data_IF_673203345561
#
_entry.id   IF_673203345561
#
_cell.length_a   1.000
_cell.length_b   1.000
_cell.length_c   1.000
_cell.angle_alpha   90.00
_cell.angle_beta   90.00
_cell.angle_gamma   90.00
#
_symmetry.space_group_name_H-M   'P 1'
#
loop_
_entity.id
_entity.type
_entity.pdbx_description
1 polymer ?
#
# COMPACT_ATOMS: atom_id res chain seq x y z
N UNK A 1 -38.55 -54.10 -7.49
CA UNK A 1 -37.47 -54.47 -8.03
C UNK A 1 -36.62 -54.18 -7.30
N UNK A 2 -36.10 -54.51 -5.87
CA UNK A 2 -34.98 -54.17 -5.02
C UNK A 2 -33.58 -54.02 -5.71
N UNK A 3 -32.66 -52.76 -5.66
CA UNK A 3 -31.46 -53.26 -5.29
C UNK A 3 -30.44 -52.16 -4.25
N UNK A 4 -30.20 -53.05 -3.33
CA UNK A 4 -29.50 -52.82 -2.19
C UNK A 4 -28.40 -52.52 -2.76
N UNK A 5 -27.10 -51.66 -2.68
CA UNK A 5 -26.10 -51.50 -2.82
C UNK A 5 -25.11 -51.38 -1.02
N UNK A 6 -24.79 -52.49 -0.49
CA UNK A 6 -23.78 -51.88 0.83
C UNK A 6 -23.04 -50.90 0.69
N UNK A 7 -22.63 -50.07 1.75
CA UNK A 7 -21.74 -49.31 1.98
C UNK A 7 -20.62 -50.24 2.76
N UNK A 8 -19.54 -50.67 1.97
CA UNK A 8 -18.17 -50.94 3.29
C UNK A 8 -17.58 -49.89 4.27
N UNK A 9 -18.00 -49.86 5.33
CA UNK A 9 -17.23 -48.96 6.35
C UNK A 9 -15.57 -50.30 6.66
N UNK A 10 -14.74 -48.89 6.25
CA UNK A 10 -13.43 -49.87 6.95
C UNK A 10 -13.13 -48.58 7.82
N UNK A 11 -13.19 -49.11 8.91
CA UNK A 11 -12.11 -48.53 9.79
C UNK A 11 -10.73 -48.89 9.79
N UNK A 12 -10.05 -47.88 10.06
CA UNK A 12 -8.99 -48.28 10.23
C UNK A 12 -8.37 -47.22 11.42
N UNK A 13 -7.99 -47.84 12.30
CA UNK A 13 -7.91 -47.52 13.95
C UNK A 13 -6.20 -47.38 13.31
N UNK A 14 -5.71 -45.99 12.91
CA UNK A 14 -4.45 -45.88 12.80
C UNK A 14 -3.71 -45.01 14.16
N UNK A 15 -3.38 -45.02 15.34
CA UNK A 15 -2.31 -44.92 16.42
C UNK A 15 -1.98 -43.55 16.01
N UNK A 16 -2.25 -42.48 17.07
CA UNK A 16 -1.31 -41.30 17.16
C UNK A 16 -0.06 -41.26 16.95
N UNK A 17 0.99 -40.50 16.67
CA UNK A 17 2.15 -40.18 17.06
C UNK A 17 1.80 -38.99 16.20
N UNK A 18 2.28 -37.85 17.16
CA UNK A 18 2.36 -36.56 17.08
C UNK A 18 3.34 -36.26 16.11
N UNK A 19 3.30 -35.77 14.72
CA UNK A 19 3.67 -34.99 13.52
C UNK A 19 3.88 -33.32 14.29
N UNK A 20 4.45 -33.26 15.11
CA UNK A 20 5.01 -31.69 15.84
C UNK A 20 6.55 -32.09 15.27
N UNK A 21 7.62 -32.71 14.76
CA UNK A 21 8.35 -32.52 13.98
C UNK A 21 9.11 -32.51 12.24
N UNK A 22 7.74 -32.62 11.63
CA UNK A 22 8.00 -32.23 10.36
C UNK A 22 7.48 -30.64 9.65
N UNK A 23 7.32 -29.99 10.07
CA UNK A 23 7.03 -28.59 9.80
C UNK A 23 8.62 -27.88 9.61
N UNK A 24 9.22 -28.24 10.24
CA UNK A 24 11.00 -27.99 10.07
C UNK A 24 11.95 -27.75 9.27
N UNK A 25 11.52 -29.00 8.34
CA UNK A 25 12.67 -29.14 7.66
C UNK A 25 12.14 -28.47 6.06
N UNK A 26 13.61 -28.24 5.71
CA UNK A 26 13.19 -27.34 4.20
C UNK A 26 12.55 -28.27 3.54
N UNK A 27 11.57 -28.00 2.80
CA UNK A 27 10.94 -28.38 1.32
C UNK A 27 12.08 -28.43 -0.11
N UNK A 28 12.49 -29.72 -0.39
CA UNK A 28 13.12 -29.98 -1.74
C UNK A 28 12.78 -30.68 -2.45
N UNK A 29 13.00 -29.70 -3.68
CA UNK A 29 12.60 -30.14 -5.63
C UNK A 29 13.26 -31.68 -6.09
N UNK A 30 12.41 -31.63 -7.04
CA UNK A 30 12.99 -33.34 -6.80
C UNK A 30 14.58 -32.76 -8.03
N UNK A 31 15.28 -31.52 -8.41
CA UNK A 31 16.43 -31.10 -8.20
C UNK A 31 17.08 -31.00 -7.12
N UNK A 32 16.16 -31.41 -6.04
CA UNK A 32 17.06 -31.11 -4.23
C UNK A 32 17.15 -29.75 -3.71
N UNK A 33 16.46 -28.63 -4.77
CA UNK A 33 16.49 -27.55 -4.62
C UNK A 33 15.84 -27.38 -3.16
N UNK A 34 16.26 -25.61 -2.43
CA UNK A 34 15.26 -25.42 -1.10
C UNK A 34 14.11 -24.62 -2.02
N UNK A 35 12.77 -24.99 -1.11
CA UNK A 35 11.93 -24.57 -2.00
C UNK A 35 11.11 -23.21 -1.27
N UNK A 36 10.96 -22.54 -1.65
CA UNK A 36 10.28 -21.06 -1.05
C UNK A 36 8.84 -20.74 -1.51
N UNK A 37 7.98 -20.98 -0.21
CA UNK A 37 6.66 -21.09 -0.77
C UNK A 37 6.30 -19.46 -0.65
N UNK A 38 5.83 -18.71 -1.78
CA UNK A 38 5.64 -17.17 -1.45
C UNK A 38 4.27 -16.98 -1.86
N UNK A 39 3.66 -15.87 -0.43
CA UNK A 39 1.94 -15.19 -1.03
C UNK A 39 1.92 -13.73 -1.31
N UNK A 40 1.48 -13.52 -2.06
CA UNK A 40 1.62 -12.03 -2.34
C UNK A 40 0.31 -11.55 -3.13
N UNK A 41 -0.54 -10.47 -3.04
CA UNK A 41 -1.62 -9.70 -3.86
C UNK A 41 -1.60 -9.52 -5.25
N UNK A 42 -0.17 -8.87 -5.67
CA UNK A 42 -0.05 -8.81 -7.02
C UNK A 42 -0.57 -9.57 -7.72
N UNK A 43 -1.62 -8.94 -8.35
CA UNK A 43 -2.16 -10.04 -9.62
C UNK A 43 -1.25 -10.44 -11.18
N UNK A 44 -1.29 -11.71 -11.58
CA UNK A 44 0.03 -11.35 -12.74
C UNK A 44 -0.73 -11.11 -13.60
N UNK A 45 -1.82 -10.28 -13.84
CA UNK A 45 -2.73 -9.54 -15.01
C UNK A 45 -2.41 -7.90 -15.04
N UNK A 46 -1.83 -7.50 -13.81
CA UNK A 46 -1.03 -6.10 -13.79
C UNK A 46 0.41 -5.90 -14.23
N UNK A 47 0.59 -4.92 -14.32
CA UNK A 47 2.23 -4.66 -14.97
C UNK A 47 2.90 -4.99 -13.70
N UNK A 48 2.64 -4.31 -12.25
CA UNK A 48 3.58 -4.78 -11.58
C UNK A 48 3.79 -6.34 -10.79
N UNK A 49 2.63 -7.14 -10.78
CA UNK A 49 2.47 -8.38 -10.95
C UNK A 49 3.33 -9.48 -11.88
N UNK A 50 3.24 -8.58 -13.22
CA UNK A 50 4.15 -9.28 -13.75
C UNK A 50 5.95 -9.02 -13.91
N UNK A 51 5.92 -8.01 -13.66
CA UNK A 51 6.78 -7.79 -13.20
C UNK A 51 7.74 -8.29 -12.32
N UNK A 52 6.85 -8.46 -11.19
CA UNK A 52 7.49 -9.52 -10.29
C UNK A 52 7.96 -10.87 -10.41
N UNK A 53 6.85 -11.39 -11.38
CA UNK A 53 6.94 -13.09 -11.63
C UNK A 53 8.15 -13.01 -12.87
N UNK A 54 8.29 -12.21 -13.59
CA UNK A 54 9.79 -11.99 -14.01
C UNK A 54 11.07 -12.29 -13.26
N UNK A 55 10.87 -11.39 -12.66
CA UNK A 55 12.12 -11.44 -11.16
C UNK A 55 12.18 -12.27 -10.64
N UNK A 56 11.29 -13.18 -10.58
CA UNK A 56 11.26 -14.34 -9.66
C UNK A 56 11.86 -15.17 -10.24
N UNK A 57 11.30 -15.53 -11.55
CA UNK A 57 11.65 -16.63 -12.55
C UNK A 57 13.02 -16.51 -12.84
N UNK A 58 13.65 -14.87 -13.60
CA UNK A 58 15.01 -14.62 -13.22
C UNK A 58 15.96 -15.05 -12.17
N UNK A 59 15.56 -15.10 -10.63
CA UNK A 59 16.05 -15.85 -9.72
C UNK A 59 16.04 -17.30 -9.49
N UNK A 60 14.88 -17.60 -9.95
CA UNK A 60 14.78 -19.21 -10.32
C UNK A 60 16.02 -20.02 -11.21
N UNK A 61 16.10 -19.33 -12.29
CA UNK A 61 17.21 -19.46 -13.00
C UNK A 61 18.30 -19.39 -12.73
N UNK A 62 19.05 -18.83 -12.24
CA UNK A 62 20.06 -18.11 -11.53
C UNK A 62 20.35 -18.87 -10.77
N UNK A 63 19.49 -19.07 -9.44
CA UNK A 63 19.40 -20.30 -8.61
C UNK A 63 18.97 -22.16 -8.67
N UNK A 64 18.78 -22.38 -10.02
CA UNK A 64 18.76 -23.63 -10.65
C UNK A 64 19.23 -24.98 -10.02
N UNK A 65 18.50 -25.14 -9.47
CA UNK A 65 19.27 -26.70 -8.58
C UNK A 65 19.67 -26.24 -6.68
N UNK A 66 19.29 -24.89 -6.38
CA UNK A 66 20.04 -24.88 -4.88
C UNK A 66 18.28 -23.98 -4.84
N UNK A 67 18.10 -23.02 -5.22
CA UNK A 67 17.19 -22.56 -4.50
C UNK A 67 15.32 -22.29 -5.70
N UNK A 68 14.37 -22.55 -5.15
CA UNK A 68 13.60 -22.06 -5.90
C UNK A 68 12.39 -21.83 -5.05
N UNK A 69 11.74 -20.49 -5.98
CA UNK A 69 10.40 -19.54 -5.02
C UNK A 69 9.59 -20.23 -6.01
N UNK A 70 8.29 -20.59 -5.16
CA UNK A 70 7.15 -21.06 -5.85
C UNK A 70 5.98 -19.93 -5.27
N UNK A 71 5.27 -19.67 -6.09
CA UNK A 71 4.38 -18.11 -5.81
C UNK A 71 3.00 -18.59 -6.14
N UNK A 72 1.84 -18.18 -5.13
CA UNK A 72 1.18 -18.36 -4.71
C UNK A 72 0.24 -17.00 -5.09
N UNK A 73 -0.71 -16.44 -5.69
CA UNK A 73 -1.44 -15.11 -5.54
C UNK A 73 -2.92 -15.32 -5.04
N UNK A 74 -3.07 -14.04 -4.55
CA UNK A 74 -4.35 -13.55 -4.31
C UNK A 74 -4.86 -12.13 -4.23
N UNK A 75 -5.05 -11.87 -5.71
CA UNK A 75 -5.57 -10.23 -5.67
C UNK A 75 -6.26 -9.77 -5.27
N UNK A 76 -7.45 -10.19 -4.42
CA UNK A 76 -7.95 -9.28 -3.72
C UNK A 76 -7.59 -8.61 -2.45
N UNK A 77 -7.05 -7.88 -1.96
CA UNK A 77 -6.12 -7.29 -1.24
C UNK A 77 -6.60 -7.14 0.00
N UNK A 78 -7.88 -6.94 0.38
CA UNK A 78 -8.36 -6.90 1.55
C UNK A 78 -8.67 -8.19 2.04
N UNK A 79 -9.14 -9.31 1.35
CA UNK A 79 -9.08 -10.66 1.62
C UNK A 79 -7.34 -11.49 1.69
N UNK A 80 -6.70 -10.71 0.90
CA UNK A 80 -5.17 -11.28 1.28
C UNK A 80 -5.11 -11.39 2.55
N UNK A 81 -5.43 -9.64 3.30
CA UNK A 81 -4.71 -9.24 4.26
C UNK A 81 -5.08 -10.21 5.73
N UNK A 82 -6.41 -10.43 5.58
CA UNK A 82 -7.52 -11.31 6.06
C UNK A 82 -6.87 -12.54 6.51
N UNK A 83 -6.85 -13.00 5.40
CA UNK A 83 -6.25 -14.71 5.18
C UNK A 83 -4.23 -14.30 5.64
N UNK A 84 -3.67 -13.77 5.31
CA UNK A 84 -2.42 -13.52 6.16
C UNK A 84 -2.30 -13.58 7.85
N UNK A 85 -3.16 -12.47 8.15
CA UNK A 85 -3.79 -12.23 9.47
C UNK A 85 -3.71 -13.46 10.29
N UNK A 86 -4.83 -14.72 9.69
CA UNK A 86 -5.12 -15.62 9.96
C UNK A 86 -4.10 -16.95 9.80
N UNK A 87 -3.39 -16.37 9.04
CA UNK A 87 -1.94 -17.96 8.48
C UNK A 87 -1.26 -17.13 9.63
N UNK A 88 -0.89 -16.22 10.09
CA UNK A 88 0.24 -15.81 11.58
C UNK A 88 -0.39 -15.98 12.52
N UNK A 89 -1.73 -16.06 12.91
CA UNK A 89 -2.38 -16.43 14.70
C UNK A 89 -2.47 -18.01 14.16
N UNK A 90 -2.32 -18.73 13.00
CA UNK A 90 -2.45 -20.22 13.17
C UNK A 90 -1.16 -20.80 12.71
N UNK A 91 -0.45 -20.31 12.67
CA UNK A 91 1.13 -20.50 12.03
C UNK A 91 1.74 -21.32 10.69
N UNK A 92 0.58 -20.98 10.22
CA UNK A 92 0.32 -21.81 8.90
C UNK A 92 0.71 -20.36 8.00
N UNK A 93 1.87 -19.93 8.14
CA UNK A 93 1.94 -18.47 6.85
C UNK A 93 3.33 -19.41 6.40
N UNK A 94 3.15 -19.24 5.01
CA UNK A 94 3.86 -19.57 3.83
C UNK A 94 5.27 -18.83 4.26
N UNK A 95 6.77 -19.51 3.57
CA UNK A 95 7.90 -18.85 3.54
C UNK A 95 8.24 -17.31 3.32
N UNK A 96 7.54 -16.49 2.40
CA UNK A 96 7.58 -15.41 2.07
C UNK A 96 6.21 -14.69 1.78
N UNK A 97 6.12 -13.83 2.59
CA UNK A 97 4.63 -13.47 2.43
C UNK A 97 4.61 -11.75 2.70
N UNK A 98 3.93 -11.04 2.00
CA UNK A 98 4.28 -9.64 2.20
C UNK A 98 2.19 -9.13 3.55
N UNK A 99 2.93 -8.33 4.13
CA UNK A 99 1.62 -7.54 4.90
C UNK A 99 1.75 -6.01 5.48
N UNK A 100 0.68 -5.50 5.50
CA UNK A 100 0.90 -3.87 5.77
C UNK A 100 0.37 -4.58 7.55
N UNK A 101 1.66 -4.48 8.15
CA UNK A 101 1.31 -4.23 9.24
C UNK A 101 1.26 -3.29 10.25
N UNK A 102 0.34 -3.47 10.51
CA UNK A 102 -0.10 -1.89 11.85
C UNK A 102 1.14 -1.51 13.08
N UNK A 103 1.66 -0.49 12.76
CA UNK A 103 2.41 -0.67 14.37
C UNK A 103 2.05 -0.41 15.10
N UNK A 104 1.15 -0.56 15.66
CA UNK A 104 0.06 -0.84 16.75
C UNK A 104 -0.69 -2.23 17.27
N UNK A 105 -0.08 -2.86 16.23
CA UNK A 105 -0.68 -4.01 16.21
C UNK A 105 0.30 -5.30 16.92
N UNK A 106 -0.22 -5.26 18.40
CA UNK A 106 0.86 -6.15 19.19
C UNK A 106 0.86 -7.23 19.22
N UNK A 107 -0.43 -7.67 18.67
CA UNK A 107 0.00 -9.68 18.18
C UNK A 107 0.73 -9.65 16.93
N UNK A 108 2.08 -9.03 16.37
CA UNK A 108 2.52 -8.96 15.59
C UNK A 108 4.00 -9.24 16.36
N UNK A 109 4.47 -8.41 17.55
CA UNK A 109 5.63 -7.77 18.43
C UNK A 109 5.60 -9.26 19.38
N UNK A 110 4.33 -9.79 19.71
CA UNK A 110 4.28 -11.13 20.63
C UNK A 110 4.56 -12.24 20.36
N UNK A 111 4.12 -11.88 18.73
CA UNK A 111 4.18 -13.97 18.23
C UNK A 111 5.48 -14.74 17.91
N UNK A 112 6.52 -13.83 17.81
CA UNK A 112 7.63 -14.36 17.66
C UNK A 112 7.72 -15.37 16.22
N UNK A 113 6.71 -15.29 15.66
CA UNK A 113 6.50 -16.08 14.49
C UNK A 113 6.98 -15.94 13.24
N UNK A 114 7.85 -14.95 13.31
CA UNK A 114 8.25 -14.27 11.97
C UNK A 114 10.14 -14.39 12.22
N UNK A 115 10.93 -14.32 11.15
CA UNK A 115 12.06 -14.52 11.00
C UNK A 115 13.01 -12.84 11.32
N UNK A 116 13.41 -13.19 12.29
CA UNK A 116 14.65 -12.13 12.77
C UNK A 116 15.45 -12.09 11.68
N UNK A 117 15.78 -10.67 10.93
CA UNK A 117 16.46 -10.43 9.92
C UNK A 117 17.83 -9.82 10.11
N UNK A 118 17.89 -9.46 11.64
CA UNK A 118 18.70 -8.53 12.13
C UNK A 118 20.22 -8.54 12.02
N UNK A 119 20.61 -10.03 12.17
CA UNK A 119 21.63 -11.15 12.22
C UNK A 119 22.20 -11.26 10.48
N UNK A 120 21.60 -10.95 9.68
CA UNK A 120 21.94 -10.84 8.25
C UNK A 120 21.69 -9.69 8.00
N UNK A 121 21.47 -8.49 8.28
CA UNK A 121 21.26 -7.24 7.75
C UNK A 121 22.92 -6.74 8.11
N UNK A 122 23.68 -6.69 7.07
CA UNK A 122 24.97 -5.94 7.00
C UNK A 122 25.02 -4.85 6.59
N UNK A 123 26.03 -3.63 6.77
CA UNK A 123 26.22 -2.54 6.52
C UNK A 123 26.33 -2.16 4.88
N UNK A 124 25.99 -3.26 3.85
CA UNK A 124 26.21 -2.89 2.56
C UNK A 124 24.07 -3.32 2.50
N UNK A 125 23.52 -4.12 3.22
CA UNK A 125 22.16 -4.35 2.68
C UNK A 125 21.44 -3.33 3.33
N UNK A 126 21.69 -2.74 4.63
CA UNK A 126 21.33 -1.68 5.36
C UNK A 126 21.38 -0.37 4.47
N UNK A 127 22.50 -0.01 3.86
CA UNK A 127 22.62 1.36 2.91
C UNK A 127 21.70 1.38 1.97
N UNK A 128 20.78 0.20 1.03
CA UNK A 128 20.08 0.32 0.93
C UNK A 128 19.12 0.73 0.41
N UNK A 129 18.72 0.68 2.12
CA UNK A 129 17.21 1.47 2.38
C UNK A 129 17.06 2.97 2.92
N UNK A 130 16.11 3.78 2.94
CA UNK A 130 16.33 4.82 3.27
C UNK A 130 15.91 5.39 4.98
N UNK A 131 16.90 6.85 4.83
CA UNK A 131 16.83 6.75 6.76
C UNK A 131 15.32 6.64 7.71
N UNK A 132 15.47 5.76 7.96
CA UNK A 132 14.33 5.68 8.89
C UNK A 132 13.43 4.48 8.66
N UNK A 133 13.64 3.90 7.47
CA UNK A 133 12.99 2.52 6.86
C UNK A 133 12.88 1.64 7.62
N UNK A 134 14.31 0.94 8.20
CA UNK A 134 14.23 -0.03 8.72
C UNK A 134 14.06 -0.01 10.06
N UNK A 135 13.99 1.11 11.23
CA UNK A 135 13.51 1.48 12.30
C UNK A 135 11.86 1.19 12.37
N UNK A 136 11.22 1.76 11.41
CA UNK A 136 9.87 1.41 11.79
C UNK A 136 9.18 -0.01 11.25
N UNK A 137 10.15 -1.03 10.59
CA UNK A 137 9.73 -2.53 11.12
C UNK A 137 10.47 -3.00 12.31
N UNK A 138 11.51 -2.55 12.67
CA UNK A 138 12.27 -2.67 13.85
C UNK A 138 11.25 -2.95 15.33
N UNK A 139 11.37 -4.11 15.83
CA UNK A 139 10.31 -3.82 17.34
C UNK A 139 11.30 -4.98 18.41
N UNK A 140 11.35 -4.25 19.20
CA UNK A 140 12.31 -4.62 20.54
C UNK A 140 13.66 -5.39 19.99
N UNK A 141 13.83 -4.23 18.73
CA UNK A 141 15.37 -4.73 18.03
C UNK A 141 15.60 -5.81 17.36
N UNK A 142 14.54 -6.54 17.03
CA UNK A 142 14.57 -7.60 15.93
C UNK A 142 13.95 -7.03 14.48
N UNK A 143 14.31 -6.89 13.47
CA UNK A 143 13.91 -6.50 12.30
C UNK A 143 12.73 -7.91 11.60
N UNK A 144 12.13 -7.67 11.66
CA UNK A 144 11.09 -8.52 11.60
C UNK A 144 10.07 -8.65 9.87
N UNK A 145 10.73 -7.96 9.36
CA UNK A 145 10.56 -8.12 7.47
C UNK A 145 11.40 -6.68 7.26
N UNK A 146 11.52 -7.04 6.13
CA UNK A 146 12.05 -6.23 5.01
C UNK A 146 11.17 -5.42 4.60
N UNK A 147 11.87 -3.70 4.21
CA UNK A 147 10.44 -2.95 3.56
C UNK A 147 11.09 -3.11 2.23
N UNK A 148 9.62 -2.62 1.71
CA UNK A 148 9.81 -3.07 -0.01
C UNK A 148 8.59 -1.59 -0.20
N UNK A 149 7.82 -1.90 -0.88
CA UNK A 149 7.08 -0.80 -0.90
C UNK A 149 6.71 0.74 -0.62
N UNK A 150 7.54 1.61 -1.00
CA UNK A 150 7.43 2.76 -0.44
C UNK A 150 7.04 4.40 -1.42
N UNK A 151 5.32 4.30 -1.82
CA UNK A 151 4.98 5.25 -2.75
C UNK A 151 4.26 6.29 -2.27
N UNK A 152 4.43 7.19 -2.94
CA UNK A 152 3.31 8.48 -2.54
C UNK A 152 2.17 8.21 -3.55
N UNK A 153 1.19 8.82 -2.31
CA UNK A 153 -0.29 9.20 -3.19
C UNK A 153 0.00 10.48 -3.64
N UNK A 154 -0.23 10.40 -5.20
CA UNK A 154 0.43 12.03 -6.08
C UNK A 154 -1.55 12.50 -6.55
N UNK A 155 -1.77 13.39 -6.63
CA UNK A 155 -3.15 14.09 -7.85
C UNK A 155 -2.76 13.58 -9.19
N UNK A 156 -3.75 12.44 -9.89
CA UNK A 156 -3.94 12.43 -10.82
C UNK A 156 -5.14 13.08 -11.39
N UNK A 157 -4.79 13.88 -12.60
CA UNK A 157 -5.93 14.38 -13.32
C UNK A 157 -6.35 14.78 -14.64
N UNK A 158 -7.49 14.75 -15.24
CA UNK A 158 -7.61 14.70 -16.85
C UNK A 158 -7.68 15.77 -17.44
N UNK A 159 -6.36 16.12 -17.90
CA UNK A 159 -6.34 17.16 -18.45
C UNK A 159 -7.44 17.70 -19.68
N UNK A 160 -8.00 16.67 -20.15
CA UNK A 160 -8.94 17.35 -21.66
C UNK A 160 -10.38 17.57 -20.64
N UNK A 161 -11.00 16.85 -19.44
CA UNK A 161 -11.81 17.25 -18.21
C UNK A 161 -11.69 18.82 -18.25
N UNK A 162 -10.37 18.80 -17.46
CA UNK A 162 -10.07 20.18 -16.84
C UNK A 162 -10.19 21.64 -18.13
N UNK A 163 -9.03 21.03 -18.93
CA UNK A 163 -9.56 22.14 -19.91
C UNK A 163 -11.15 22.27 -20.56
N UNK A 164 -12.19 21.52 -20.86
CA UNK A 164 -13.40 21.44 -21.08
C UNK A 164 -14.05 22.49 -20.06
N UNK A 165 -13.55 22.56 -18.82
CA UNK A 165 -13.91 23.46 -17.65
C UNK A 165 -13.52 24.86 -17.81
N UNK A 166 -12.61 24.90 -18.69
CA UNK A 166 -11.66 26.47 -18.99
C UNK A 166 -10.46 26.41 -17.85
N UNK A 167 -10.10 25.13 -17.52
CA UNK A 167 -8.99 25.03 -16.25
C UNK A 167 -7.37 24.50 -17.07
N UNK A 168 -6.66 25.49 -16.77
CA UNK A 168 -5.29 25.33 -17.79
C UNK A 168 -4.29 24.70 -17.25
N UNK A 169 -4.18 24.50 -15.80
CA UNK A 169 -3.42 24.11 -14.94
C UNK A 169 -4.20 23.42 -13.41
N UNK A 170 -3.35 22.02 -13.06
CA UNK A 170 -3.56 22.00 -11.85
C UNK A 170 -3.23 22.76 -10.49
N UNK A 171 -4.14 23.11 -9.72
CA UNK A 171 -4.50 24.05 -8.92
C UNK A 171 -3.26 23.60 -7.77
N UNK A 172 -2.28 24.79 -7.36
CA UNK A 172 -1.08 24.93 -6.08
C UNK A 172 -1.51 25.06 -4.81
N UNK A 173 -3.23 25.50 -5.08
CA UNK A 173 -3.37 25.67 -3.75
C UNK A 173 -5.15 25.13 -3.41
N UNK A 174 -5.45 24.91 -1.77
CA UNK A 174 -6.45 24.08 -1.47
C UNK A 174 -8.01 25.27 -1.98
N UNK A 175 -7.97 26.07 -1.48
CA UNK A 175 -9.19 26.93 -2.32
C UNK A 175 -9.04 27.33 -3.39
N UNK A 176 -7.61 26.88 -4.45
CA UNK A 176 -7.69 26.82 -6.33
C UNK A 176 -8.17 25.54 -6.44
N UNK A 177 -8.42 24.46 -5.78
CA UNK A 177 -8.66 23.19 -6.13
C UNK A 177 -10.09 23.22 -5.99
N UNK A 178 -10.78 23.77 -4.97
CA UNK A 178 -12.05 23.68 -4.45
C UNK A 178 -13.15 24.42 -5.52
N UNK A 179 -12.44 26.12 -5.76
CA UNK A 179 -12.76 26.81 -6.84
C UNK A 179 -12.59 26.11 -8.52
N UNK A 180 -11.48 24.85 -8.67
CA UNK A 180 -11.47 24.34 -9.93
C UNK A 180 -12.50 23.02 -9.43
N UNK A 181 -12.96 22.24 -8.40
CA UNK A 181 -14.13 21.69 -8.27
C UNK A 181 -15.64 22.20 -8.80
N UNK A 182 -16.00 23.72 -8.30
CA UNK A 182 -16.52 24.15 -8.72
C UNK A 182 -17.04 24.50 -10.27
N UNK A 183 -15.57 24.68 -11.04
CA UNK A 183 -16.20 24.89 -12.58
C UNK A 183 -16.58 23.82 -13.38
N UNK A 184 -15.58 22.65 -13.05
CA UNK A 184 -16.07 20.98 -13.39
C UNK A 184 -17.03 20.85 -13.58
N UNK A 185 -17.73 20.74 -11.99
CA UNK A 185 -19.15 20.84 -11.82
C UNK A 185 -20.13 21.54 -12.78
N UNK A 186 -20.11 22.74 -12.79
CA UNK A 186 -20.59 23.83 -13.52
C UNK A 186 -20.96 23.18 -14.88
N UNK A 187 -18.88 23.15 -15.58
CA UNK A 187 -19.32 22.23 -16.82
C UNK A 187 -19.89 21.26 -17.12
N UNK A 188 -20.76 20.71 -15.45
CA UNK A 188 -21.10 18.84 -15.75
C UNK A 188 -20.19 18.09 -15.57
N UNK A 189 -19.18 18.33 -14.67
CA UNK A 189 -18.02 17.12 -14.97
C UNK A 189 -18.03 17.07 -12.94
N UNK A 190 -17.96 15.54 -12.92
CA UNK A 190 -17.98 15.49 -11.57
C UNK A 190 -16.46 15.49 -11.15
N UNK A 191 -15.91 16.04 -10.07
CA UNK A 191 -14.45 16.03 -9.76
C UNK A 191 -13.98 15.05 -9.50
N UNK A 192 -14.01 14.51 -8.65
CA UNK A 192 -14.05 13.42 -7.74
C UNK A 192 -14.58 12.37 -7.40
N UNK A 193 -14.18 10.76 -7.40
CA UNK A 193 -15.07 9.73 -7.01
C UNK A 193 -13.87 9.12 -6.07
N UNK A 194 -14.39 10.01 -4.34
CA UNK A 194 -14.66 9.82 -3.25
C UNK A 194 -15.49 8.42 -2.12
N UNK A 195 -15.13 7.56 -1.33
CA UNK A 195 -14.99 6.30 -0.90
C UNK A 195 -15.40 6.54 0.22
N UNK A 196 -16.24 5.65 1.35
CA UNK A 196 -16.34 5.11 2.16
C UNK A 196 -15.99 3.63 2.74
N UNK A 197 -16.17 2.88 1.54
CA UNK A 197 -16.09 1.45 2.14
C UNK A 197 -14.79 0.89 2.00
N UNK A 198 -14.59 -0.47 2.57
CA UNK A 198 -13.15 -0.80 3.10
C UNK A 198 -12.44 -0.22 4.32
N UNK A 199 -11.39 0.36 3.79
CA UNK A 199 -10.47 1.11 4.16
C UNK A 199 -10.34 2.62 4.31
N UNK A 200 -11.40 2.83 2.93
CA UNK A 200 -11.62 4.74 2.74
C UNK A 200 -10.42 5.30 2.46
N UNK A 201 -9.49 4.44 2.19
CA UNK A 201 -7.49 4.99 1.92
C UNK A 201 -7.50 6.25 0.87
N UNK A 202 -8.27 6.27 -0.44
CA UNK A 202 -8.12 7.70 -1.46
C UNK A 202 -9.01 8.32 -0.34
N UNK A 203 -9.96 8.31 0.34
CA UNK A 203 -10.48 9.59 0.58
C UNK A 203 -9.60 10.09 2.55
N UNK A 204 -9.08 9.35 3.18
CA UNK A 204 -8.11 9.34 4.27
C UNK A 204 -6.76 10.13 3.51
N UNK A 205 -6.15 9.71 1.87
CA UNK A 205 -5.06 10.54 1.85
C UNK A 205 -5.47 11.56 1.96
N UNK A 206 -6.62 12.36 0.83
CA UNK A 206 -7.08 13.45 0.99
C UNK A 206 -6.79 14.03 2.22
N UNK A 207 -7.82 13.26 3.47
CA UNK A 207 -7.89 13.96 4.61
C UNK A 207 -6.67 13.97 5.06
N UNK A 208 -5.20 13.47 5.14
CA UNK A 208 -3.96 13.37 5.42
C UNK A 208 -2.95 14.74 4.75
N UNK A 209 -3.67 14.81 3.55
CA UNK A 209 -3.04 16.44 2.49
C UNK A 209 -3.74 17.44 3.38
N UNK A 210 -4.52 17.64 3.59
CA UNK A 210 -5.25 18.54 4.21
C UNK A 210 -4.96 18.91 5.61
N UNK A 211 -4.61 17.61 6.55
CA UNK A 211 -4.60 17.54 7.84
C UNK A 211 -2.78 17.91 8.19
N UNK A 212 -2.10 17.85 7.16
CA UNK A 212 -0.66 17.84 6.95
C UNK A 212 -0.64 19.49 6.50
N UNK A 213 -1.04 19.74 5.70
CA UNK A 213 -1.36 21.20 5.39
C UNK A 213 -1.36 22.53 6.65
N UNK A 214 -2.49 21.89 7.51
CA UNK A 214 -2.96 22.49 8.78
C UNK A 214 -1.87 22.65 9.67
N UNK A 215 -1.53 21.61 10.27
CA UNK A 215 -1.06 21.00 11.35
C UNK A 215 0.65 20.89 10.87
N UNK A 216 1.15 20.40 9.95
CA UNK A 216 2.44 20.00 9.60
C UNK A 216 3.00 18.82 9.53
N UNK A 217 3.63 18.12 8.67
CA UNK A 217 3.89 16.61 9.03
C UNK A 217 4.35 16.16 10.03
N UNK A 218 4.68 16.68 11.08
CA UNK A 218 5.28 16.23 12.03
C UNK A 218 4.65 16.04 12.86
N UNK A 219 3.03 16.53 12.97
CA UNK A 219 2.39 16.13 14.39
C UNK A 219 1.47 14.48 13.55
N UNK A 220 1.63 14.15 12.12
CA UNK A 220 1.06 13.18 11.73
C UNK A 220 1.81 12.13 11.68
N UNK A 221 3.48 12.03 11.25
CA UNK A 221 4.20 11.21 11.64
C UNK A 221 4.61 11.02 12.93
N UNK A 222 4.16 11.79 14.28
CA UNK A 222 4.87 11.55 15.91
C UNK A 222 3.43 10.75 16.64
N UNK A 223 2.52 10.65 15.85
CA UNK A 223 1.49 10.28 16.00
C UNK A 223 0.27 10.95 17.29
N UNK A 224 0.42 12.75 17.12
CA UNK A 224 0.50 13.03 17.73
C UNK A 224 -1.47 13.25 18.24
N UNK A 225 -1.70 14.05 19.27
CA UNK A 225 -3.56 14.35 19.45
C UNK A 225 -4.28 14.48 17.93
N UNK A 226 -5.26 14.03 17.83
CA UNK A 226 -6.15 14.12 16.45
C UNK A 226 -7.11 15.47 16.94
N UNK A 227 -7.35 15.26 18.06
CA UNK A 227 -8.50 16.38 18.87
C UNK A 227 -7.94 17.53 18.92
N UNK A 228 -7.57 18.17 17.69
CA UNK A 228 -6.51 19.96 17.36
C UNK A 228 -7.83 20.78 16.47
N UNK A 229 -7.55 21.98 16.83
CA UNK A 229 -7.74 22.68 15.77
C UNK A 229 -7.88 22.83 14.22
N UNK A 230 -6.52 22.39 14.20
CA UNK A 230 -6.18 22.77 12.98
C UNK A 230 -6.72 20.77 11.89
N UNK A 231 -6.50 19.83 13.05
CA UNK A 231 -7.46 18.20 12.60
C UNK A 231 -8.99 19.12 12.11
N UNK A 232 -9.79 19.52 13.25
CA UNK A 232 -11.23 20.38 12.73
C UNK A 232 -11.21 21.04 11.67
N UNK A 233 -10.20 22.02 11.25
CA UNK A 233 -9.80 22.86 9.39
C UNK A 233 -10.06 21.73 8.67
N UNK A 234 -9.19 20.75 9.03
CA UNK A 234 -8.96 19.60 7.75
C UNK A 234 -10.25 19.16 7.52
N UNK A 235 -11.22 18.59 8.44
CA UNK A 235 -12.11 17.80 8.43
C UNK A 235 -13.42 18.59 7.88
N UNK A 236 -13.05 20.48 8.10
CA UNK A 236 -14.34 21.15 7.37
C UNK A 236 -13.94 21.39 6.47
N UNK A 237 -12.84 21.26 5.69
CA UNK A 237 -12.42 21.48 4.26
C UNK A 237 -12.74 20.13 3.64
N UNK A 238 -12.31 18.80 3.85
CA UNK A 238 -12.76 17.57 3.69
C UNK A 238 -14.74 17.64 3.09
N UNK A 239 -14.78 17.73 4.22
CA UNK A 239 -16.51 18.27 3.95
C UNK A 239 -17.06 18.65 2.56
N UNK A 240 -16.48 19.64 2.64
CA UNK A 240 -16.32 20.57 1.41
C UNK A 240 -16.21 20.11 0.24
N UNK A 241 -15.49 18.53 -0.20
CA UNK A 241 -14.93 18.19 -1.29
C UNK A 241 -16.09 17.00 -1.10
N UNK A 242 -16.51 17.05 -0.31
CA UNK A 242 -18.21 15.69 -0.58
C UNK A 242 -19.06 15.96 -1.38
N UNK A 243 -18.84 17.69 -1.59
CA UNK A 243 -20.21 18.22 -2.44
C UNK A 243 -19.78 18.13 -4.08
N UNK A 244 -18.56 17.17 -4.59
CA UNK A 244 -17.97 17.69 -5.83
C UNK A 244 -17.60 15.81 -5.76
N UNK A 245 -18.19 14.98 -5.44
CA UNK A 245 -17.79 13.41 -5.89
C UNK A 245 -19.19 12.98 -6.15
N UNK A 246 -18.80 11.58 -7.22
CA UNK A 246 -19.97 11.03 -7.24
C UNK A 246 -20.76 10.83 -6.16
N UNK A 247 -22.23 10.53 -6.96
CA UNK A 247 -23.47 9.88 -6.18
C UNK A 247 -23.62 8.76 -5.68
N UNK A 248 -22.19 7.71 -5.89
CA UNK A 248 -22.61 6.61 -5.33
C UNK A 248 -21.01 6.55 -4.30
N UNK A 249 -20.53 7.57 -4.26
CA UNK A 249 -19.62 7.85 -2.96
C UNK A 249 -19.60 6.75 -1.62
N UNK A 250 -20.77 6.91 -1.44
CA UNK A 250 -21.01 6.53 0.13
C UNK A 250 -21.28 5.08 0.12
N UNK A 251 -20.43 4.04 0.86
CA UNK A 251 -20.01 2.57 0.32
C UNK A 251 -19.84 2.37 -1.14
N UNK A 252 -19.33 3.00 -2.19
CA UNK A 252 -18.38 2.63 -2.70
C UNK A 252 -16.94 2.38 -2.34
N UNK A 253 -16.26 1.19 -2.60
CA UNK A 253 -15.13 0.84 -2.70
C UNK A 253 -13.84 1.17 -4.01
N UNK A 254 -13.07 1.58 -3.39
CA UNK A 254 -11.51 1.38 -4.30
C UNK A 254 -11.58 1.39 -6.04
N UNK A 255 -12.31 -0.07 -6.09
CA UNK A 255 -12.45 -0.61 -7.43
C UNK A 255 -13.23 0.56 -7.91
N UNK A 256 -14.10 1.18 -7.57
CA UNK A 256 -15.25 2.08 -8.14
C UNK A 256 -14.86 3.42 -8.49
N UNK A 257 -13.75 3.79 -7.38
CA UNK A 257 -13.57 4.68 -7.44
C UNK A 257 -12.45 5.10 -8.31
N UNK A 258 -11.63 4.40 -9.09
CA UNK A 258 -10.91 3.85 -9.81
C UNK A 258 -10.95 3.69 -11.45
N UNK A 259 -12.09 3.15 -11.27
CA UNK A 259 -13.02 2.51 -12.30
C UNK A 259 -13.79 3.77 -12.80
N UNK A 260 -14.42 4.81 -12.26
CA UNK A 260 -14.68 5.64 -12.37
C UNK A 260 -13.48 6.90 -13.33
N UNK A 261 -12.81 7.28 -12.34
CA UNK A 261 -11.63 8.25 -13.01
C UNK A 261 -11.08 7.24 -14.40
N UNK A 262 -10.52 5.82 -14.34
CA UNK A 262 -10.06 5.17 -15.00
C UNK A 262 -10.85 5.60 -16.90
N UNK A 263 -11.92 5.39 -16.37
CA UNK A 263 -13.66 5.76 -17.68
C UNK A 263 -13.31 7.43 -17.96
N UNK A 264 -12.95 8.23 -17.38
CA UNK A 264 -13.00 9.57 -17.48
C UNK A 264 -14.59 10.16 -16.79
N UNK A 265 -15.19 9.28 -16.15
CA UNK A 265 -16.28 9.56 -15.69
C UNK A 265 -16.15 10.99 -14.32
N UNK A 266 -14.91 10.47 -14.21
CA UNK A 266 -14.55 12.12 -12.94
C UNK A 266 -13.01 12.45 -13.08
N UNK A 267 -12.68 13.93 -13.04
CA UNK A 267 -11.96 14.69 -13.30
C UNK A 267 -10.47 14.41 -12.52
N UNK A 268 -10.57 13.66 -10.99
CA UNK A 268 -9.39 13.94 -10.36
C UNK A 268 -9.22 12.48 -9.20
N UNK A 269 -8.07 11.88 -9.40
CA UNK A 269 -7.89 10.81 -8.39
C UNK A 269 -7.03 11.19 -7.77
N UNK A 270 -6.79 10.51 -6.53
CA UNK A 270 -5.37 10.75 -5.09
C UNK A 270 -5.00 9.45 -5.47
N UNK A 271 -3.75 8.86 -5.87
CA UNK A 271 -3.51 7.17 -5.99
C UNK A 271 -1.71 7.11 -5.53
N UNK A 272 -1.78 5.84 -6.17
CA UNK A 272 0.14 5.70 -5.83
C UNK A 272 0.10 5.52 -6.77
N UNK A 273 1.42 4.69 -7.70
CA UNK A 273 1.67 4.75 -8.92
C UNK A 273 1.25 3.27 -9.61
N UNK A 274 0.83 2.24 -8.68
CA UNK A 274 -0.11 1.43 -9.49
C UNK A 274 -1.20 2.06 -10.25
N UNK A 275 -1.59 3.20 -10.11
CA UNK A 275 -2.72 3.59 -10.83
C UNK A 275 -2.40 3.71 -12.26
N UNK A 276 -1.20 4.02 -12.75
CA UNK A 276 -0.19 4.51 -13.81
C UNK A 276 -0.85 2.85 -15.09
N UNK A 277 -0.99 1.91 -14.39
CA UNK A 277 -0.80 0.48 -15.47
C UNK A 277 -2.49 0.73 -15.72
N UNK A 278 -3.24 1.19 -14.88
CA UNK A 278 -4.99 1.07 -14.81
C UNK A 278 -4.98 2.16 -16.19
N UNK A 279 -4.48 2.80 -16.18
CA UNK A 279 -4.97 4.07 -17.63
C UNK A 279 -4.44 3.84 -18.82
N UNK A 280 -4.30 2.76 -19.44
CA UNK A 280 -3.95 2.39 -20.87
C UNK A 280 -4.84 3.14 -21.53
N UNK A 281 -6.31 3.22 -21.74
CA UNK A 281 -6.99 3.92 -22.66
C UNK A 281 -6.82 5.66 -22.58
N UNK A 282 -6.15 5.93 -21.25
CA UNK A 282 -6.28 7.47 -21.01
C UNK A 282 -5.48 8.20 -20.49
N UNK A 283 -3.87 7.58 -20.50
CA UNK A 283 -2.98 7.73 -20.47
C UNK A 283 -2.05 9.04 -20.66
N UNK A 284 -2.46 9.54 -22.15
CA UNK A 284 -1.99 10.76 -22.58
C UNK A 284 -3.06 11.57 -22.38
N UNK A 285 -4.27 11.69 -21.30
CA UNK A 285 -5.10 12.58 -21.16
C UNK A 285 -4.81 13.45 -19.91
N UNK A 286 -4.00 12.39 -18.83
CA UNK A 286 -3.94 12.27 -17.71
C UNK A 286 -2.37 13.18 -17.51
N UNK A 287 -2.21 13.71 -16.54
CA UNK A 287 -1.50 14.03 -15.29
C UNK A 287 -1.41 14.17 -14.33
N UNK A 288 0.00 14.29 -13.81
CA UNK A 288 0.24 14.05 -12.26
C UNK A 288 0.89 15.54 -11.94
N UNK A 289 -0.29 15.37 -10.89
CA UNK A 289 0.09 17.10 -10.20
C UNK A 289 0.84 16.93 -8.38
N UNK A 290 1.54 17.42 -8.22
CA UNK A 290 2.20 17.81 -6.46
C UNK A 290 0.46 17.84 -5.71
N UNK A 291 0.64 17.62 -4.22
CA UNK A 291 -0.43 18.41 -3.79
C UNK A 291 -0.62 19.67 -3.25
N UNK A 292 -1.75 20.43 -3.59
CA UNK A 292 -2.16 21.66 -2.96
C UNK A 292 -2.00 21.93 -1.66
N UNK A 293 -1.19 23.03 -1.42
CA UNK A 293 -0.80 23.88 -0.15
C UNK A 293 -1.53 25.05 0.23
N UNK A 294 -1.52 25.56 1.53
CA UNK A 294 -2.23 26.67 1.92
C UNK A 294 -1.22 27.74 1.90
N UNK A 295 -1.56 29.16 1.30
CA UNK A 295 -0.37 30.31 1.13
C UNK A 295 0.33 30.28 2.58
N UNK A 296 -0.46 29.98 3.80
CA UNK A 296 0.30 29.99 5.11
C UNK A 296 0.39 28.92 5.59
N UNK A 297 0.29 27.81 4.75
CA UNK A 297 0.60 26.34 5.20
C UNK A 297 1.43 25.81 6.19
N UNK A 298 1.38 24.86 6.81
CA UNK A 298 2.93 24.27 7.75
C UNK A 298 3.56 23.09 7.07
N UNK A 299 3.40 23.02 5.56
CA UNK A 299 3.75 22.20 4.83
C UNK A 299 5.16 22.55 3.91
N UNK A 300 6.14 22.00 3.10
CA UNK A 300 6.76 22.42 1.89
C UNK A 300 5.88 22.20 0.63
N UNK A 301 6.71 22.99 -0.21
CA UNK A 301 5.97 23.39 -1.40
C UNK A 301 5.58 21.75 -1.97
N UNK A 302 6.42 20.91 -1.80
CA UNK A 302 6.49 19.38 -2.36
C UNK A 302 6.86 18.48 -1.22
N UNK A 303 5.49 18.15 -1.02
CA UNK A 303 5.33 17.28 0.35
C UNK A 303 4.73 16.23 -0.31
N UNK A 304 4.83 15.06 0.24
CA UNK A 304 4.17 13.82 -0.13
C UNK A 304 2.99 13.27 1.01
N UNK A 305 2.39 12.17 0.77
CA UNK A 305 1.78 10.94 1.62
C UNK A 305 2.09 10.20 1.23
N UNK A 306 3.18 9.49 2.02
CA UNK A 306 4.09 8.06 1.79
C UNK A 306 3.96 7.34 2.39
N UNK A 307 3.83 6.03 2.43
CA UNK A 307 3.48 4.71 3.43
C UNK A 307 4.64 3.48 2.70
N UNK A 308 5.13 3.35 4.21
CA UNK A 308 5.30 1.89 3.69
C UNK A 308 5.10 0.75 3.66
N UNK A 309 4.40 0.25 2.89
CA UNK A 309 3.39 -0.32 2.33
C UNK A 309 4.52 -2.00 2.02
N UNK A 310 3.88 -2.69 1.86
CA UNK A 310 3.70 -4.15 1.81
C UNK A 310 5.34 -4.82 2.19
N UNK A 311 5.83 -4.29 3.52
CA UNK A 311 6.68 -5.04 3.56
C UNK A 311 7.08 -5.97 3.58
N UNK A 312 8.01 -7.43 3.22
CA UNK A 312 8.20 -8.58 2.90
C UNK A 312 8.38 -9.36 4.23
N UNK A 313 7.57 -9.82 4.93
CA UNK A 313 8.47 -11.03 6.00
C UNK A 313 8.23 -12.33 5.88
N UNK A 314 8.97 -13.03 6.27
CA UNK A 314 9.25 -14.55 6.36
C UNK A 314 8.69 -15.17 7.63
N UNK A 315 8.29 -16.43 7.20
CA UNK A 315 7.81 -17.22 8.63
C UNK A 315 8.67 -17.81 9.13
N UNK A 316 9.19 -18.02 10.71
CA UNK A 316 9.95 -18.43 11.38
C UNK A 316 10.56 -19.83 11.43
N UNK A 317 11.54 -20.24 11.04
CA UNK A 317 12.44 -21.59 10.54
C UNK A 317 13.31 -21.66 11.71
N UNK A 318 13.87 -22.78 11.99
CA UNK A 318 15.02 -23.57 12.57
C UNK A 318 16.04 -24.23 11.17
N UNK A 319 15.73 -23.91 10.14
CA UNK A 319 16.54 -24.95 9.44
C UNK A 319 17.44 -23.90 8.37
N UNK A 320 18.61 -24.01 8.65
CA UNK A 320 19.69 -22.75 8.53
C UNK A 320 19.62 -22.92 6.65
N UNK A 321 19.29 -23.78 5.84
CA UNK A 321 19.53 -23.33 4.36
C UNK A 321 18.23 -23.08 3.74
N UNK A 322 17.43 -23.04 4.49
CA UNK A 322 16.18 -22.30 4.54
C UNK A 322 15.93 -20.72 5.06
N UNK A 323 16.39 -20.64 6.12
CA UNK A 323 16.82 -19.36 6.80
C UNK A 323 17.74 -18.28 4.83
N UNK A 324 19.00 -19.14 4.83
CA UNK A 324 20.01 -18.52 4.08
C UNK A 324 19.22 -18.36 2.53
N UNK A 325 18.23 -19.43 2.06
CA UNK A 325 17.68 -19.10 0.81
C UNK A 325 16.44 -18.16 0.92
N UNK A 326 15.94 -17.76 2.02
CA UNK A 326 14.95 -16.72 2.06
C UNK A 326 15.89 -15.25 2.63
N UNK A 327 17.06 -15.34 3.18
CA UNK A 327 17.91 -14.13 2.57
C UNK A 327 18.35 -13.72 1.21
N UNK A 328 18.89 -15.06 0.84
CA UNK A 328 19.61 -14.83 -0.31
C UNK A 328 18.78 -14.07 -1.62
N UNK A 329 17.34 -14.47 -1.46
CA UNK A 329 15.46 -14.17 -2.39
C UNK A 329 15.53 -12.41 -1.87
N UNK A 330 15.66 -12.22 -0.27
CA UNK A 330 14.99 -10.95 0.06
C UNK A 330 16.44 -9.88 -0.21
N UNK A 331 17.46 -10.42 -0.24
CA UNK A 331 18.56 -9.63 -1.03
C UNK A 331 18.50 -9.42 -2.12
N UNK A 332 18.18 -10.56 -3.28
CA UNK A 332 18.01 -10.14 -4.78
C UNK A 332 16.84 -9.11 -5.07
N UNK A 333 15.85 -9.33 -4.34
CA UNK A 333 14.39 -8.49 -4.59
C UNK A 333 15.15 -7.37 -4.37
N UNK A 334 15.69 -6.91 -3.19
CA UNK A 334 16.10 -5.44 -2.77
C UNK A 334 17.25 -4.87 -3.57
N UNK A 335 17.75 -5.47 -4.60
CA UNK A 335 19.39 -5.12 -5.13
C UNK A 335 19.13 -3.98 -6.24
N UNK A 336 19.53 -3.18 -6.69
CA UNK A 336 19.61 -2.04 -7.92
C UNK A 336 18.95 -2.65 -9.01
N UNK A 337 19.62 -3.32 -9.03
CA UNK A 337 19.21 -3.83 -10.39
C UNK A 337 17.41 -4.39 -10.22
N UNK A 338 17.13 -5.34 -9.51
CA UNK A 338 15.82 -5.24 -9.13
C UNK A 338 14.69 -4.32 -8.89
N UNK A 339 15.11 -3.14 -8.39
CA UNK A 339 14.85 -1.75 -7.44
C UNK A 339 14.23 -1.56 -9.41
N UNK A 340 15.42 -1.55 -10.35
CA UNK A 340 15.03 -0.27 -10.94
C UNK A 340 14.21 -0.99 -12.15
N UNK A 341 14.16 -2.37 -12.63
CA UNK A 341 13.33 -3.85 -13.13
C UNK A 341 11.61 -3.17 -12.48
N UNK A 342 11.62 -3.56 -11.17
CA UNK A 342 10.45 -3.58 -10.40
C UNK A 342 9.59 -2.01 -11.16
N UNK A 343 10.71 -0.60 -11.00
CA UNK A 343 10.19 0.28 -10.92
C UNK A 343 9.90 0.78 -12.34
N UNK A 344 10.77 0.28 -13.36
CA UNK A 344 10.28 1.14 -14.75
C UNK A 344 9.06 -0.13 -15.40
N UNK A 345 9.11 -1.48 -15.07
CA UNK A 345 8.40 -2.25 -15.71
C UNK A 345 7.17 -2.87 -14.84
N UNK A 346 7.10 -2.60 -13.87
CA UNK A 346 6.04 -2.57 -12.97
C UNK A 346 5.21 -1.47 -12.32
N UNK A 347 5.71 -0.06 -12.56
CA UNK A 347 5.50 1.16 -11.36
C UNK A 347 5.93 0.80 -10.61
N UNK A 348 6.09 -0.06 -9.82
CA UNK A 348 6.65 -0.32 -8.09
C UNK A 348 7.73 0.53 -7.75
N UNK A 349 7.41 1.82 -6.50
CA UNK A 349 8.26 2.39 -5.72
C UNK A 349 8.48 1.92 -4.44
N UNK A 350 10.17 1.58 -4.72
CA UNK A 350 9.67 0.47 -3.40
C UNK A 350 10.93 1.53 -2.55
N UNK A 351 11.32 1.11 -1.60
CA UNK A 351 12.10 1.46 -0.27
C UNK A 351 13.32 1.26 -0.05
N UNK A 352 14.16 0.16 -0.75
CA UNK A 352 15.52 0.45 -1.21
C UNK A 352 15.83 1.59 -2.46
N UNK A 353 16.81 1.99 -1.71
CA UNK A 353 17.12 3.52 -3.52
C UNK A 353 17.34 3.28 -4.66
N UNK A 354 16.11 3.41 -5.58
CA UNK A 354 16.69 4.00 -6.46
C UNK A 354 17.86 4.80 -7.67
N UNK A 355 18.58 4.04 -8.14
CA UNK A 355 19.68 5.50 -8.97
C UNK A 355 18.86 6.43 -10.21
N UNK A 356 18.83 7.03 -9.24
CA UNK A 356 18.15 8.63 -10.14
C UNK A 356 18.95 8.80 -11.33
N UNK A 357 20.13 8.23 -11.33
CA UNK A 357 21.27 9.11 -12.22
C UNK A 357 21.40 8.02 -13.40
N UNK A 358 20.75 6.77 -13.57
CA UNK A 358 20.82 5.63 -14.17
C UNK A 358 19.76 6.16 -15.63
N UNK A 359 20.80 6.34 -16.98
CA UNK A 359 19.82 6.33 -18.04
C UNK A 359 18.78 5.86 -18.33
N UNK A 360 18.13 4.54 -18.07
CA UNK A 360 16.94 4.18 -18.89
C UNK A 360 15.77 5.30 -17.11
N UNK A 361 16.29 5.36 -15.90
CA UNK A 361 15.37 6.15 -15.08
C UNK A 361 15.08 7.77 -15.43
N UNK A 362 16.48 7.75 -16.07
CA UNK A 362 16.23 9.32 -15.93
C UNK A 362 15.80 9.75 -17.34
N UNK A 363 15.72 8.86 -17.88
CA UNK A 363 15.01 9.25 -19.54
C UNK A 363 13.46 8.33 -19.64
N UNK A 364 12.94 7.96 -18.78
CA UNK A 364 11.72 7.68 -18.35
C UNK A 364 10.29 8.82 -18.98
N UNK A 365 9.55 8.37 -19.92
CA UNK A 365 8.45 9.37 -20.15
C UNK A 365 7.21 9.18 -19.72
N UNK A 366 6.29 9.76 -20.07
CA UNK A 366 4.56 9.52 -19.72
C UNK A 366 4.46 9.50 -18.59
N UNK A 367 3.57 9.09 -17.86
CA UNK A 367 2.81 9.11 -16.37
C UNK A 367 4.03 8.54 -15.77
N UNK A 368 5.24 7.53 -15.76
CA UNK A 368 5.87 7.39 -15.08
C UNK A 368 7.10 8.16 -14.92
N UNK A 369 7.52 8.60 -16.04
CA UNK A 369 8.48 10.03 -16.06
C UNK A 369 7.96 10.94 -14.96
N UNK A 370 6.43 11.24 -15.44
CA UNK A 370 6.35 12.45 -14.61
C UNK A 370 6.32 12.13 -12.60
N UNK A 371 5.53 10.71 -12.49
CA UNK A 371 5.73 10.21 -11.10
C UNK A 371 7.54 10.70 -10.58
N UNK A 372 8.46 10.05 -11.41
CA UNK A 372 9.49 9.94 -11.21
C UNK A 372 10.21 11.33 -10.66
N UNK A 373 9.65 12.33 -11.89
CA UNK A 373 10.47 13.74 -11.72
C UNK A 373 10.17 14.63 -10.08
N UNK A 374 8.26 13.60 -10.00
CA UNK A 374 7.61 15.00 -8.79
C UNK A 374 8.12 14.04 -7.68
N UNK A 375 8.77 13.01 -7.55
CA UNK A 375 9.18 12.26 -6.10
C UNK A 375 10.77 12.64 -6.29
N UNK A 376 11.31 13.08 -6.84
CA UNK A 376 12.78 13.32 -7.24
C UNK A 376 12.71 14.53 -6.34
N UNK A 377 11.70 15.58 -6.60
CA UNK A 377 12.18 16.81 -5.70
C UNK A 377 11.45 16.85 -4.47
N UNK A 378 10.62 15.90 -3.58
CA UNK A 378 9.70 15.48 -2.58
C UNK A 378 10.68 16.43 -1.50
N UNK A 379 10.31 17.47 -0.77
CA UNK A 379 11.09 18.58 0.52
C UNK A 379 10.44 17.69 1.95
N UNK A 380 9.65 17.11 1.77
CA UNK A 380 9.08 16.29 3.23
C UNK A 380 7.92 15.27 2.39
N UNK A 381 7.69 14.73 3.23
CA UNK A 381 6.38 14.02 3.72
C UNK A 381 5.94 13.52 4.94
N UNK A 382 4.94 12.85 5.04
CA UNK A 382 4.22 12.44 6.43
C UNK A 382 3.05 10.61 5.81
N UNK A 383 3.11 10.11 6.66
CA UNK A 383 2.32 8.76 6.39
C UNK A 383 0.91 9.31 6.62
N UNK A 384 0.18 8.32 5.79
CA UNK A 384 -1.32 8.43 6.11
C UNK A 384 -1.76 8.84 7.21
N UNK A 385 -2.78 9.21 8.01
CA UNK A 385 -3.59 9.25 9.40
C UNK A 385 -3.69 7.95 9.25
N UNK A 386 -3.88 7.09 8.86
CA UNK A 386 -5.05 5.59 9.51
C UNK A 386 -3.27 5.05 10.01
N UNK A 387 -2.25 5.25 9.82
CA UNK A 387 -1.09 4.59 10.54
C UNK A 387 -1.09 4.87 12.05
N UNK A 388 -1.26 6.42 12.26
CA UNK A 388 -1.22 6.37 14.06
C UNK A 388 -2.95 6.33 14.50
N UNK A 389 -3.54 5.76 13.57
CA UNK A 389 -4.82 5.69 14.58
C UNK A 389 -4.78 3.82 15.12
N UNK A 390 -5.35 4.09 16.20
CA UNK A 390 -5.36 2.09 16.83
C UNK A 390 -6.41 1.44 15.80
N UNK A 391 -6.63 0.17 16.05
CA UNK A 391 -7.20 -0.33 15.16
C UNK A 391 -9.02 -0.69 15.10
N UNK A 392 -9.15 -0.22 16.63
CA UNK A 392 -10.65 0.81 16.62
C UNK A 392 -11.14 1.30 16.05
N UNK A 393 -10.32 2.34 16.13
CA UNK A 393 -10.28 4.01 14.67
C UNK A 393 -10.50 3.82 13.89
N UNK A 394 -9.16 2.57 13.04
CA UNK A 394 -9.30 2.38 11.71
C UNK A 394 -10.44 1.87 11.43
N UNK A 395 -10.99 1.22 12.31
CA UNK A 395 -12.46 0.08 11.92
C UNK A 395 -13.62 1.20 11.89
N UNK A 396 -13.74 2.47 12.47
CA UNK A 396 -14.47 3.15 12.55
C UNK A 396 -14.37 4.17 11.90
N UNK A 397 -13.32 4.50 11.20
CA UNK A 397 -13.14 5.82 10.33
C UNK A 397 -14.11 5.65 9.31
N UNK A 398 -14.53 4.42 8.16
CA UNK A 398 -15.21 4.65 7.28
C UNK A 398 -16.28 5.09 7.57
N UNK A 399 -17.05 4.19 8.77
CA UNK A 399 -18.62 5.26 8.95
C UNK A 399 -18.24 6.59 9.73
N UNK A 400 -17.65 6.84 10.13
CA UNK A 400 -17.48 8.35 10.57
C UNK A 400 -17.31 8.94 9.37
N UNK A 401 -16.78 9.15 8.26
CA UNK A 401 -16.59 9.33 6.96
C UNK A 401 -18.12 9.63 6.31
N UNK A 402 -18.88 8.79 6.49
CA UNK A 402 -20.13 8.59 6.17
C UNK A 402 -21.17 9.65 6.74
N UNK A 403 -20.78 9.56 7.68
CA UNK A 403 -21.70 10.42 8.77
C UNK A 403 -21.27 12.23 8.62
N UNK A 404 -19.63 12.52 8.18
CA UNK A 404 -19.36 13.46 8.17
C UNK A 404 -19.57 13.76 6.41
N UNK A 405 -20.18 13.16 5.58
CA UNK A 405 -20.43 13.17 4.08
C UNK A 405 -21.95 13.51 4.05
N UNK A 406 -22.33 13.31 5.34
CA UNK A 406 -23.84 12.98 5.27
C UNK A 406 -24.33 13.98 6.24
N UNK A 407 -23.79 15.43 6.71
CA UNK A 407 -23.65 15.87 7.44
C UNK A 407 -24.31 15.47 8.65
N UNK A 408 -24.49 14.19 8.70
CA UNK A 408 -25.23 13.40 10.28
C UNK A 408 -24.18 14.23 11.62
N UNK A 409 -23.02 14.89 11.23
CA UNK A 409 -22.10 15.16 12.68
C UNK A 409 -21.72 16.22 11.46
N UNK A 410 -21.08 16.76 12.96
CA UNK A 410 -20.17 18.48 12.14
C UNK A 410 -18.67 17.50 11.82
N UNK A 411 -17.99 18.59 11.37
CA UNK A 411 -16.81 18.33 11.58
C UNK A 411 -15.88 18.22 12.55
N UNK A 412 -16.31 19.05 14.07
CA UNK A 412 -15.91 19.21 14.77
C UNK A 412 -16.27 17.66 15.98
N UNK A 413 -17.42 16.99 15.34
CA UNK A 413 -18.01 15.80 16.17
C UNK A 413 -16.92 14.89 15.20
N UNK A 414 -17.14 15.26 14.62
CA UNK A 414 -16.38 13.88 13.40
C UNK A 414 -14.61 13.94 14.01
N UNK A 415 -14.20 14.56 14.45
CA UNK A 415 -12.52 14.82 15.14
C UNK A 415 -12.88 14.18 16.44
N UNK A 416 -13.78 14.50 17.28
CA UNK A 416 -14.17 14.23 18.56
C UNK A 416 -14.46 12.68 18.70
N UNK A 417 -15.36 12.61 17.75
CA UNK A 417 -15.43 10.67 17.73
C UNK A 417 -14.40 9.84 17.46
N UNK A 418 -13.57 10.43 16.17
CA UNK A 418 -12.26 9.80 16.05
C UNK A 418 -10.85 9.59 16.73
N UNK A 419 -10.91 10.26 17.64
CA UNK A 419 -9.91 10.81 18.80
C UNK A 419 -10.65 10.32 20.22
N UNK A 420 -12.10 9.97 20.13
CA UNK A 420 -12.13 9.11 21.40
C UNK A 420 -12.20 7.61 21.41
N UNK A 421 -11.81 7.12 19.56
CA UNK A 421 -11.86 5.64 19.37
C UNK A 421 -10.76 5.11 19.11
N UNK A 422 -9.56 6.37 19.29
CA UNK A 422 -8.11 6.44 19.39
C UNK A 422 -7.58 6.28 20.39
N UNK A 423 -8.16 6.17 21.47
CA UNK A 423 -7.83 6.10 23.19
C UNK A 423 -7.00 4.92 23.30
#
# INVERSE_FOLDING_TARGET
MLLAAAMAVSMLAGCGSSKKDDQQKAEKSDSGAVVLNMYHSWSTDSERGAALDKLIQEFNDENKGKIEVKVTVNPDFPAYQEKVKTMISTDTTPDIFHYNFNPNDLSRQESGKLMDFTKYMDDEWADRFGEGDLETLTVNGEISSIPFEKAGAVFYYNKELFAQAGIDEFPDTWDGLLKACADLKDAGITPFSLYTADDAWYTCNLFTYLAASYAGTETLNEGGSIDTAEMKKAAEMLRKFWDYTTGDAIGANYSVAMNNFASGKTAIAIDGPWLIGSLTDIQNKVGIAKAPSFKDGKVAENYLVTDAQTPWAAAKTDDAEKEEAIVAFMKYITSEESVKQLTLEGAVFLSPKLNMEDPDVKNTEGLLGEYLALNSVVEGSTVNIQRNLTTTANTKLPSLLESLALDSVTPDEFIGQLSKENQ
#
